data_IF_752755149787
#
_entry.id   IF_752755149787
#
_cell.length_a   1.000
_cell.length_b   1.000
_cell.length_c   1.000
_cell.angle_alpha   90.00
_cell.angle_beta   90.00
_cell.angle_gamma   90.00
#
_symmetry.space_group_name_H-M   'P 1'
#
loop_
_entity.id
_entity.type
_entity.pdbx_description
1 polymer ?
#
# COMPACT_ATOMS: atom_id res chain seq x y z
N UNK A 1 -17.86 -11.92 26.92
CA UNK A 1 -18.47 -11.01 25.89
C UNK A 1 -18.80 -12.03 25.37
N UNK A 2 -19.90 -12.38 24.27
CA UNK A 2 -19.81 -13.20 22.99
C UNK A 2 -18.61 -12.84 21.69
N UNK A 3 -17.61 -13.45 21.14
CA UNK A 3 -16.59 -13.10 20.25
C UNK A 3 -17.32 -13.51 19.44
N UNK A 4 -17.42 -12.68 18.38
CA UNK A 4 -17.69 -12.93 16.96
C UNK A 4 -16.26 -13.18 16.11
N UNK A 5 -16.32 -14.18 14.97
CA UNK A 5 -15.65 -14.38 13.79
C UNK A 5 -16.21 -13.04 12.70
N UNK A 6 -16.58 -12.05 13.14
CA UNK A 6 -16.72 -10.97 12.80
C UNK A 6 -16.19 -10.30 11.81
N UNK A 7 -15.16 -10.41 11.43
CA UNK A 7 -14.27 -10.29 10.98
C UNK A 7 -13.91 -10.45 9.30
N UNK A 8 -14.30 -11.97 8.86
CA UNK A 8 -14.05 -11.70 7.40
C UNK A 8 -15.26 -11.33 6.55
N UNK A 9 -14.62 -10.56 5.29
CA UNK A 9 -15.15 -9.79 4.78
C UNK A 9 -16.15 -10.25 3.58
N UNK A 10 -17.52 -9.94 3.97
CA UNK A 10 -18.54 -9.82 2.88
C UNK A 10 -17.83 -9.64 1.47
N UNK A 11 -18.07 -10.39 -0.08
CA UNK A 11 -17.45 -9.74 -1.00
C UNK A 11 -18.45 -8.51 -1.64
N UNK A 12 -18.09 -7.42 -2.35
CA UNK A 12 -18.55 -6.26 -2.79
C UNK A 12 -20.02 -6.74 -3.38
N UNK A 13 -21.03 -6.62 -3.32
CA UNK A 13 -22.64 -6.48 -3.87
C UNK A 13 -22.97 -7.85 -3.56
N UNK A 14 -22.42 -8.39 -2.41
CA UNK A 14 -22.81 -9.61 -1.99
C UNK A 14 -23.55 -9.40 -0.08
N UNK A 15 -24.17 -10.13 0.20
CA UNK A 15 -24.60 -10.50 1.52
C UNK A 15 -24.35 -12.13 2.19
N UNK A 16 -24.12 -12.24 3.26
CA UNK A 16 -24.55 -13.60 3.49
C UNK A 16 -25.78 -13.46 4.45
N UNK A 17 -26.52 -14.85 3.88
CA UNK A 17 -27.85 -14.46 4.88
C UNK A 17 -27.78 -14.94 5.74
N UNK A 18 -29.04 -14.20 6.83
CA UNK A 18 -29.21 -14.27 8.52
C UNK A 18 -28.70 -15.08 9.15
N UNK A 19 -27.88 -15.29 10.05
CA UNK A 19 -27.76 -16.36 10.81
C UNK A 19 -27.30 -17.74 10.16
N UNK A 20 -26.41 -17.60 8.64
CA UNK A 20 -25.81 -18.20 8.31
C UNK A 20 -24.14 -18.17 8.96
N UNK A 21 -23.39 -16.92 9.62
CA UNK A 21 -22.43 -16.81 10.19
C UNK A 21 -22.18 -16.91 11.28
N UNK A 22 -22.08 -18.05 11.46
CA UNK A 22 -21.40 -18.61 13.12
C UNK A 22 -20.86 -17.55 13.78
N UNK A 23 -21.30 -17.55 15.24
CA UNK A 23 -20.45 -16.51 16.35
C UNK A 23 -19.39 -17.49 16.87
N UNK A 24 -18.49 -17.60 16.88
CA UNK A 24 -17.33 -18.47 17.65
C UNK A 24 -16.12 -19.15 16.77
N UNK A 25 -15.72 -20.12 17.25
CA UNK A 25 -15.01 -20.67 16.40
C UNK A 25 -15.08 -21.45 15.73
N UNK A 26 -14.52 -21.36 14.26
CA UNK A 26 -15.39 -22.45 13.22
C UNK A 26 -13.94 -23.70 12.56
N UNK A 27 -14.75 -24.86 12.58
CA UNK A 27 -13.71 -25.64 11.65
C UNK A 27 -13.20 -25.29 10.09
N UNK A 28 -11.93 -25.16 10.38
CA UNK A 28 -10.72 -24.56 9.36
C UNK A 28 -9.48 -26.25 8.96
N UNK A 29 -9.56 -25.87 7.75
CA UNK A 29 -8.04 -26.88 7.49
C UNK A 29 -7.10 -25.37 6.75
N UNK A 30 -5.52 -25.40 7.76
CA UNK A 30 -4.79 -24.62 7.58
C UNK A 30 -3.47 -25.16 6.69
N UNK A 31 -3.06 -24.68 5.51
CA UNK A 31 -1.90 -25.14 5.16
C UNK A 31 -0.73 -24.00 5.37
N UNK A 32 0.56 -25.04 5.22
CA UNK A 32 1.58 -23.80 5.86
C UNK A 32 2.02 -24.11 4.65
N UNK A 33 3.50 -22.78 4.42
CA UNK A 33 4.59 -22.75 3.66
C UNK A 33 5.16 -23.90 3.49
N UNK A 34 5.17 -24.83 4.83
CA UNK A 34 6.39 -26.03 4.86
C UNK A 34 5.73 -27.19 3.85
N UNK A 35 4.36 -27.05 3.33
CA UNK A 35 3.74 -27.85 2.94
C UNK A 35 3.25 -29.07 3.85
N UNK A 36 2.73 -28.55 5.26
CA UNK A 36 2.28 -29.45 6.07
C UNK A 36 0.65 -28.91 6.31
N UNK A 37 -0.41 -29.83 6.85
CA UNK A 37 -1.74 -29.49 7.14
C UNK A 37 -1.89 -29.50 8.58
N UNK A 38 -2.77 -28.53 8.89
CA UNK A 38 -3.83 -28.68 10.32
C UNK A 38 -4.76 -28.70 10.03
N UNK A 39 -6.02 -29.52 10.85
CA UNK A 39 -7.27 -29.07 11.43
C UNK A 39 -7.40 -29.53 12.58
N UNK A 40 -8.99 -28.54 12.44
CA UNK A 40 -8.93 -27.81 13.55
C UNK A 40 -9.86 -26.41 13.88
N UNK A 41 -9.74 -25.53 14.59
CA UNK A 41 -11.16 -24.41 14.95
C UNK A 41 -10.23 -23.22 14.60
N UNK A 42 -10.47 -22.50 13.97
CA UNK A 42 -10.04 -21.17 13.51
C UNK A 42 -10.84 -20.31 14.82
N UNK A 43 -10.32 -19.61 15.69
CA UNK A 43 -10.63 -18.97 16.33
C UNK A 43 -10.88 -17.73 16.20
N UNK A 44 -9.88 -16.97 15.61
CA UNK A 44 -9.86 -15.41 15.49
C UNK A 44 -8.35 -15.09 14.68
N UNK A 45 -8.44 -13.95 13.41
CA UNK A 45 -7.36 -13.43 13.02
C UNK A 45 -7.47 -12.23 13.44
N UNK A 46 -6.10 -12.13 13.70
CA UNK A 46 -5.64 -9.96 14.51
C UNK A 46 -4.70 -10.05 13.00
N UNK A 47 -5.31 -8.80 11.96
CA UNK A 47 -4.81 -8.09 11.33
C UNK A 47 -3.69 -7.21 11.48
N UNK A 48 -3.47 -6.87 12.56
CA UNK A 48 -3.07 -5.96 12.94
C UNK A 48 -1.25 -6.84 13.57
N UNK A 49 -1.66 -7.54 13.96
CA UNK A 49 -0.48 -8.14 14.67
C UNK A 49 0.22 -9.75 13.46
N UNK A 50 -0.83 -9.80 12.52
CA UNK A 50 -0.16 -10.23 11.44
C UNK A 50 -0.14 -12.05 12.30
N UNK A 51 -1.02 -12.30 12.68
CA UNK A 51 -1.47 -13.59 13.51
C UNK A 51 -2.79 -14.22 13.29
N UNK A 52 -2.97 -15.39 13.75
CA UNK A 52 -4.11 -16.26 13.98
C UNK A 52 -4.34 -16.82 15.01
N UNK A 53 -5.39 -17.14 16.31
CA UNK A 53 -5.32 -18.49 17.15
C UNK A 53 -6.03 -19.16 16.85
N UNK A 54 -5.11 -20.25 16.41
CA UNK A 54 -6.01 -21.64 16.06
C UNK A 54 -5.84 -22.78 17.08
N UNK A 55 -7.10 -23.33 16.85
CA UNK A 55 -7.29 -23.94 18.36
C UNK A 55 -7.29 -26.00 17.22
N UNK A 56 -6.13 -26.57 17.61
CA UNK A 56 -5.68 -27.93 16.87
C UNK A 56 -6.92 -28.89 17.05
N UNK A 57 -6.87 -30.12 16.22
CA UNK A 57 -7.82 -31.25 16.59
C UNK A 57 -6.97 -31.92 17.73
N UNK A 58 -6.30 -32.14 17.85
CA UNK A 58 -5.14 -32.90 18.44
C UNK A 58 -4.79 -32.15 20.23
N UNK A 59 -4.97 -30.93 20.34
CA UNK A 59 -4.74 -30.25 21.51
C UNK A 59 -5.97 -29.45 21.77
N UNK A 60 -5.95 -29.63 23.11
CA UNK A 60 -6.99 -28.37 23.72
C UNK A 60 -6.55 -26.74 24.27
N UNK A 61 -5.23 -26.49 23.30
CA UNK A 61 -5.00 -25.25 24.24
C UNK A 61 -4.85 -24.65 22.51
N UNK A 62 -5.34 -23.34 22.85
CA UNK A 62 -4.70 -22.43 21.59
C UNK A 62 -3.70 -22.02 21.28
N UNK A 63 -3.35 -22.12 19.87
CA UNK A 63 -2.13 -21.95 19.15
C UNK A 63 -2.30 -20.67 18.59
N UNK A 64 -1.15 -19.74 18.78
CA UNK A 64 -1.06 -18.63 18.33
C UNK A 64 0.04 -18.79 16.78
N UNK A 65 -0.38 -18.43 15.67
CA UNK A 65 0.43 -18.83 14.68
C UNK A 65 0.36 -17.19 13.70
N UNK A 66 1.69 -17.43 13.11
CA UNK A 66 2.14 -15.86 12.36
C UNK A 66 1.96 -16.23 11.19
N UNK A 67 0.60 -15.09 10.43
CA UNK A 67 0.43 -15.51 9.08
C UNK A 67 1.73 -15.97 8.23
N UNK A 68 2.88 -15.62 8.49
CA UNK A 68 4.13 -15.77 7.25
C UNK A 68 4.30 -17.36 7.48
N UNK A 69 4.09 -17.75 8.36
CA UNK A 69 3.76 -19.63 8.49
C UNK A 69 3.13 -20.22 7.41
N UNK A 70 1.60 -19.47 7.36
CA UNK A 70 0.56 -19.67 6.60
C UNK A 70 0.56 -19.88 4.90
N UNK A 71 0.22 -20.11 4.19
CA UNK A 71 -0.34 -20.62 3.19
C UNK A 71 -1.15 -20.19 2.48
N UNK A 72 -2.35 -20.91 3.45
CA UNK A 72 -3.75 -20.24 3.21
C UNK A 72 -4.90 -21.41 4.57
N UNK A 73 -5.79 -20.73 4.67
CA UNK A 73 -6.94 -21.37 5.74
C UNK A 73 -8.22 -21.16 4.92
N UNK A 74 -8.54 -22.68 4.99
CA UNK A 74 -10.01 -22.89 4.02
C UNK A 74 -11.06 -22.92 5.50
N UNK A 75 -11.72 -22.08 5.46
CA UNK A 75 -13.36 -22.80 6.54
C UNK A 75 -14.19 -23.82 5.97
N UNK A 76 -14.73 -24.80 6.72
CA UNK A 76 -14.77 -25.89 6.65
C UNK A 76 -16.75 -25.70 6.38
N UNK A 77 -17.02 -25.04 6.86
CA UNK A 77 -18.29 -24.94 7.07
C UNK A 77 -19.30 -23.69 5.57
N UNK A 78 -19.97 -24.56 4.85
CA UNK A 78 -20.57 -23.95 3.62
C UNK A 78 -21.18 -22.64 4.16
N UNK A 79 -21.45 -21.71 3.22
CA UNK A 79 -22.63 -20.49 3.60
C UNK A 79 -23.30 -20.08 2.35
N UNK A 80 -24.32 -19.54 2.18
CA UNK A 80 -25.00 -19.10 1.32
C UNK A 80 -24.81 -17.78 1.02
N UNK A 81 -24.67 -17.37 -0.24
CA UNK A 81 -24.16 -16.00 -0.48
C UNK A 81 -25.11 -15.60 -1.42
N UNK A 82 -26.05 -14.68 -1.03
CA UNK A 82 -27.05 -13.82 -1.91
C UNK A 82 -26.38 -12.50 -2.50
N UNK A 83 -26.62 -11.86 -4.13
CA UNK A 83 -26.32 -10.99 -4.88
C UNK A 83 -27.26 -9.77 -4.05
N UNK A 84 -26.98 -8.51 -4.06
CA UNK A 84 -27.87 -7.42 -3.48
C UNK A 84 -28.13 -6.55 -4.81
N UNK A 85 -29.02 -6.94 -5.50
CA UNK A 85 -29.44 -6.57 -6.76
C UNK A 85 -30.33 -4.69 -6.74
N UNK A 86 -30.56 -4.84 -5.31
CA UNK A 86 -31.16 -3.79 -5.21
C UNK A 86 -30.87 -2.42 -5.61
N UNK A 87 -29.73 -1.86 -5.38
CA UNK A 87 -29.60 -0.62 -5.48
C UNK A 87 -28.82 0.11 -6.78
N UNK A 88 -28.89 -0.78 -7.84
CA UNK A 88 -28.18 -0.78 -9.21
C UNK A 88 -29.82 -1.04 -10.25
N UNK A 89 -30.46 -1.75 -10.01
CA UNK A 89 -31.60 -1.90 -10.64
C UNK A 89 -32.70 -0.95 -10.84
N UNK A 90 -32.70 0.11 -9.79
CA UNK A 90 -33.51 1.38 -9.71
C UNK A 90 -33.28 2.47 -10.83
N UNK A 91 -31.90 2.00 -11.29
CA UNK A 91 -30.96 3.25 -11.67
C UNK A 91 -30.88 3.63 -13.13
N UNK A 92 -30.77 1.95 -13.42
CA UNK A 92 -30.02 1.69 -14.80
C UNK A 92 -31.07 1.29 -15.93
N UNK A 93 -31.36 1.66 -17.32
CA UNK A 93 -31.68 1.22 -18.14
C UNK A 93 -31.60 -0.07 -18.74
N UNK A 94 -30.49 -0.41 -18.86
CA UNK A 94 -29.46 -1.80 -18.42
C UNK A 94 -28.82 -2.45 -17.59
N UNK A 95 -28.92 -3.60 -16.76
CA UNK A 95 -28.28 -4.20 -16.13
C UNK A 95 -27.91 -5.37 -16.49
N UNK A 96 -26.11 -5.14 -16.86
CA UNK A 96 -25.30 -6.40 -17.01
C UNK A 96 -25.25 -7.78 -16.31
N UNK A 97 -26.40 -8.62 -15.71
CA UNK A 97 -25.92 -9.05 -14.80
C UNK A 97 -24.58 -9.92 -14.86
N UNK A 98 -23.82 -9.87 -14.18
CA UNK A 98 -22.46 -10.40 -14.03
C UNK A 98 -23.06 -11.86 -13.84
N UNK A 99 -23.52 -12.63 -14.41
CA UNK A 99 -24.20 -14.26 -13.71
C UNK A 99 -22.84 -15.47 -14.31
N UNK A 100 -21.67 -14.78 -13.30
CA UNK A 100 -20.77 -16.43 -13.41
C UNK A 100 -19.98 -16.06 -12.23
N UNK A 101 -19.23 -17.17 -11.98
CA UNK A 101 -18.00 -17.27 -11.39
C UNK A 101 -17.09 -16.94 -11.83
N UNK A 102 -16.03 -15.89 -11.21
CA UNK A 102 -14.96 -15.59 -11.76
C UNK A 102 -13.43 -16.49 -11.85
N UNK A 103 -12.82 -17.01 -12.54
CA UNK A 103 -11.48 -17.25 -12.31
C UNK A 103 -10.69 -16.73 -11.51
N UNK A 104 -9.66 -17.40 -10.73
CA UNK A 104 -8.53 -16.57 -10.20
C UNK A 104 -8.15 -17.58 -10.24
N UNK A 105 -6.44 -16.84 -10.65
CA UNK A 105 -4.85 -17.50 -10.15
C UNK A 105 -4.33 -17.15 -9.14
N UNK A 106 -3.93 -17.49 -8.75
CA UNK A 106 -3.01 -17.14 -7.74
C UNK A 106 -1.67 -17.62 -7.67
N UNK A 107 -0.31 -16.98 -8.04
CA UNK A 107 1.09 -16.95 -7.91
C UNK A 107 1.50 -17.19 -6.03
N UNK A 108 1.88 -18.32 -5.86
CA UNK A 108 2.73 -17.68 -3.66
C UNK A 108 4.46 -17.80 -4.12
N UNK A 109 4.33 -17.53 -2.76
CA UNK A 109 5.98 -17.06 -2.96
C UNK A 109 6.94 -18.42 -3.41
N UNK A 110 6.29 -19.41 -3.30
CA UNK A 110 7.29 -20.66 -3.16
C UNK A 110 7.19 -21.40 -4.87
N UNK A 111 6.45 -20.11 -5.60
CA UNK A 111 6.37 -20.94 -6.94
C UNK A 111 5.22 -21.52 -7.09
N UNK A 112 5.01 -22.22 -6.55
CA UNK A 112 3.43 -22.93 -6.54
C UNK A 112 2.33 -22.11 -7.08
N UNK A 113 1.23 -22.50 -7.69
CA UNK A 113 0.39 -21.74 -8.80
C UNK A 113 -1.41 -22.82 -8.79
N UNK A 114 -2.03 -21.75 -7.42
CA UNK A 114 -3.64 -22.52 -7.98
C UNK A 114 -4.48 -21.86 -8.58
N UNK A 115 -5.43 -22.46 -8.99
CA UNK A 115 -6.10 -21.88 -10.28
C UNK A 115 -7.82 -22.40 -9.59
N UNK A 116 -9.09 -21.68 -10.10
CA UNK A 116 -10.01 -22.08 -9.45
C UNK A 116 -11.26 -20.85 -9.96
N UNK A 117 -12.41 -21.21 -9.22
CA UNK A 117 -13.37 -20.46 -9.42
C UNK A 117 -14.26 -19.20 -7.86
N UNK A 118 -14.25 -18.22 -8.43
CA UNK A 118 -14.70 -17.67 -7.44
C UNK A 118 -16.22 -16.59 -7.62
N UNK A 119 -17.37 -16.93 -6.17
CA UNK A 119 -18.23 -15.84 -7.18
C UNK A 119 -17.55 -14.75 -6.37
N UNK A 120 -16.90 -14.62 -5.56
CA UNK A 120 -16.57 -12.66 -5.09
C UNK A 120 -15.34 -13.27 -4.35
N UNK A 121 -14.57 -12.16 -4.45
CA UNK A 121 -13.26 -11.65 -3.17
C UNK A 121 -13.41 -10.66 -2.31
N UNK A 122 -12.80 -10.49 -1.53
CA UNK A 122 -12.39 -9.54 -1.12
C UNK A 122 -10.84 -9.32 -0.90
N UNK A 123 -10.31 -7.86 -0.84
CA UNK A 123 -8.57 -7.75 -0.59
C UNK A 123 -8.77 -7.04 0.72
N UNK A 124 -7.94 -6.66 1.44
CA UNK A 124 -7.65 -6.55 2.65
C UNK A 124 -6.17 -6.04 2.79
N UNK A 125 -5.76 -5.32 3.89
CA UNK A 125 -3.98 -4.92 4.16
C UNK A 125 -3.90 -6.83 4.09
N UNK A 126 -3.99 -7.64 4.97
CA UNK A 126 -3.47 -8.97 5.67
C UNK A 126 -3.82 -9.72 4.54
N UNK A 127 -4.58 -9.71 3.51
CA UNK A 127 -4.06 -10.67 2.36
C UNK A 127 -5.73 -10.70 1.78
N UNK A 128 -6.05 -11.98 0.66
CA UNK A 128 -6.77 -11.95 -0.11
C UNK A 128 -8.11 -13.21 0.10
N UNK A 129 -8.83 -12.48 0.19
CA UNK A 129 -10.41 -13.43 0.88
C UNK A 129 -11.07 -14.23 -0.50
N UNK A 130 -11.24 -15.54 -0.57
CA UNK A 130 -11.71 -16.11 -2.15
C UNK A 130 -13.03 -16.62 -1.39
N UNK A 131 -14.05 -16.88 -2.42
CA UNK A 131 -15.17 -17.19 -2.12
C UNK A 131 -15.33 -18.53 -2.80
N UNK A 132 -15.15 -19.44 -2.48
CA UNK A 132 -15.01 -20.96 -3.38
C UNK A 132 -16.54 -22.01 -3.72
N UNK A 133 -16.87 -21.94 -5.16
CA UNK A 133 -18.11 -22.13 -4.81
C UNK A 133 -17.87 -23.82 -4.79
N UNK A 134 -18.65 -24.20 -3.78
CA UNK A 134 -19.41 -25.80 -3.43
C UNK A 134 -20.39 -26.15 -4.21
N UNK A 135 -21.70 -25.64 -4.36
CA UNK A 135 -22.61 -25.69 -5.41
C UNK A 135 -23.05 -24.31 -5.68
N UNK A 136 -24.71 -24.44 -6.65
CA UNK A 136 -25.21 -23.12 -7.11
C UNK A 136 -25.30 -22.09 -5.89
N UNK A 137 -25.59 -22.37 -4.71
CA UNK A 137 -25.73 -21.21 -3.83
C UNK A 137 -24.59 -21.28 -2.69
N UNK A 138 -23.80 -22.14 -2.29
CA UNK A 138 -23.23 -22.48 -1.29
C UNK A 138 -21.22 -21.97 -1.70
N UNK A 139 -20.50 -21.51 -0.59
CA UNK A 139 -19.53 -21.00 -1.02
C UNK A 139 -18.90 -21.78 0.43
N UNK A 140 -17.20 -21.86 0.03
CA UNK A 140 -16.53 -22.22 0.97
C UNK A 140 -15.57 -20.89 1.00
N UNK A 141 -15.21 -20.26 2.09
CA UNK A 141 -14.63 -19.20 2.61
C UNK A 141 -13.02 -19.53 2.95
N UNK A 142 -12.05 -19.08 1.79
CA UNK A 142 -10.62 -19.48 1.65
C UNK A 142 -9.58 -18.05 1.70
N UNK A 143 -9.06 -18.30 2.95
CA UNK A 143 -8.01 -16.96 3.11
C UNK A 143 -6.64 -16.88 2.74
N UNK A 144 -6.09 -16.45 2.11
CA UNK A 144 -4.84 -16.27 1.46
C UNK A 144 -4.22 -15.10 2.17
N UNK A 145 -2.69 -15.30 2.99
CA UNK A 145 -2.18 -13.93 3.51
C UNK A 145 -1.13 -13.34 2.89
N UNK A 146 -1.15 -12.18 2.61
CA UNK A 146 -0.67 -11.12 1.43
C UNK A 146 0.86 -11.21 1.67
N UNK A 147 1.55 -12.09 2.78
CA UNK A 147 2.95 -12.52 2.71
C UNK A 147 3.22 -13.83 2.44
N UNK A 148 2.33 -14.96 2.04
CA UNK A 148 2.36 -15.84 0.96
C UNK A 148 2.18 -15.87 -0.33
N UNK A 149 1.21 -14.35 -1.19
CA UNK A 149 1.25 -14.51 -2.08
C UNK A 149 2.04 -13.22 -2.90
N UNK A 150 3.11 -14.06 -3.97
CA UNK A 150 3.50 -13.02 -4.91
C UNK A 150 2.53 -12.47 -5.99
N UNK A 151 2.10 -12.80 -6.39
CA UNK A 151 0.75 -11.58 -7.35
C UNK A 151 -0.66 -12.95 -7.32
N UNK A 152 -1.61 -12.67 -8.10
CA UNK A 152 -3.15 -12.65 -7.88
C UNK A 152 -3.31 -12.20 -9.43
N UNK A 153 -4.86 -13.07 -9.81
CA UNK A 153 -5.57 -12.18 -10.64
C UNK A 153 -6.78 -12.76 -10.86
N UNK A 154 -7.68 -12.38 -10.81
CA UNK A 154 -9.09 -12.21 -10.52
C UNK A 154 -9.81 -11.85 -11.85
N UNK A 155 -10.70 -12.96 -12.48
CA UNK A 155 -11.15 -12.62 -13.94
C UNK A 155 -10.21 -12.69 -14.73
N UNK A 156 -10.89 -12.59 -15.74
CA UNK A 156 -9.85 -12.51 -17.55
C UNK A 156 -9.39 -10.80 -17.03
N UNK A 157 -8.08 -10.78 -18.13
CA UNK A 157 -7.85 -9.77 -18.35
C UNK A 157 -8.81 -9.10 -19.47
N UNK A 158 -9.00 -7.60 -19.54
CA UNK A 158 -9.76 -6.87 -20.40
C UNK A 158 -9.50 -7.41 -21.52
N UNK A 159 -8.23 -7.43 -22.39
CA UNK A 159 -7.34 -7.77 -23.17
C UNK A 159 -8.46 -9.56 -23.59
N UNK A 160 -8.65 -10.23 -22.70
CA UNK A 160 -8.82 -11.51 -22.86
C UNK A 160 -10.19 -11.92 -23.25
N UNK A 161 -10.77 -10.76 -22.44
CA UNK A 161 -12.03 -10.45 -22.30
C UNK A 161 -12.86 -9.94 -23.99
N UNK A 162 -12.29 -8.75 -24.25
CA UNK A 162 -12.28 -8.42 -25.62
C UNK A 162 -12.29 -9.69 -27.08
N UNK A 163 -11.73 -10.44 -26.76
CA UNK A 163 -10.97 -11.56 -26.94
C UNK A 163 -12.21 -12.92 -27.20
N UNK A 164 -12.32 -12.81 -26.26
CA UNK A 164 -13.44 -13.99 -25.65
C UNK A 164 -15.37 -13.76 -26.13
N UNK A 165 -15.04 -12.27 -26.20
CA UNK A 165 -16.95 -11.53 -26.80
C UNK A 165 -16.62 -11.62 -28.36
N UNK A 166 -15.37 -11.79 -28.82
CA UNK A 166 -15.07 -11.63 -30.17
C UNK A 166 -15.14 -10.24 -30.73
N UNK A 167 -14.92 -9.59 -29.67
CA UNK A 167 -15.13 -7.32 -29.78
C UNK A 167 -13.72 -7.79 -30.58
N UNK A 168 -12.47 -8.43 -30.40
CA UNK A 168 -11.62 -7.93 -30.67
C UNK A 168 -10.58 -8.86 -31.01
N UNK A 169 -9.68 -9.12 -32.03
CA UNK A 169 -9.06 -10.00 -32.60
C UNK A 169 -8.00 -10.05 -31.58
N UNK A 170 -7.04 -11.21 -31.45
CA UNK A 170 -5.79 -11.30 -30.55
C UNK A 170 -4.73 -10.79 -31.02
N UNK A 171 -4.51 -10.67 -32.17
CA UNK A 171 -3.68 -9.56 -32.92
C UNK A 171 -3.46 -8.51 -32.48
N UNK A 172 -4.47 -7.30 -32.53
CA UNK A 172 -4.91 -5.79 -32.16
C UNK A 172 -4.67 -5.86 -31.00
N UNK A 173 -5.02 -6.90 -29.79
CA UNK A 173 -4.75 -7.05 -28.17
C UNK A 173 -3.54 -6.96 -27.79
N UNK A 174 -2.59 -8.09 -28.40
CA UNK A 174 -1.20 -8.08 -28.70
C UNK A 174 -0.60 -7.11 -28.35
N UNK A 175 -1.02 -6.01 -30.21
CA UNK A 175 0.06 -4.94 -29.99
C UNK A 175 -0.73 -3.40 -29.35
N UNK A 176 -1.59 -3.42 -28.85
CA UNK A 176 -2.30 -2.47 -27.88
C UNK A 176 -1.71 -2.47 -26.87
N UNK A 177 -0.66 -4.16 -26.05
CA UNK A 177 -0.31 -4.42 -24.85
C UNK A 177 1.32 -3.48 -25.37
N UNK A 178 1.84 -3.85 -26.19
CA UNK A 178 3.23 -3.81 -26.67
C UNK A 178 3.66 -2.05 -26.82
N UNK A 179 1.84 -1.47 -27.59
CA UNK A 179 1.82 -0.35 -27.39
C UNK A 179 2.28 0.52 -26.38
N UNK A 180 1.40 -0.10 -25.31
CA UNK A 180 0.86 0.50 -23.71
C UNK A 180 2.77 -0.04 -23.37
N UNK A 181 3.19 -1.03 -23.58
CA UNK A 181 4.17 -1.28 -22.71
C UNK A 181 5.61 -0.27 -23.14
N UNK A 182 5.21 -0.21 -24.21
CA UNK A 182 6.54 0.81 -25.03
C UNK A 182 6.08 2.37 -24.43
N UNK A 183 5.01 3.09 -24.04
CA UNK A 183 4.88 3.96 -23.46
C UNK A 183 5.40 4.06 -21.79
N UNK A 184 5.01 2.61 -21.24
CA UNK A 184 5.51 2.77 -19.70
C UNK A 184 6.96 2.80 -19.58
N UNK A 185 7.57 2.64 -20.60
CA UNK A 185 9.17 2.28 -20.59
C UNK A 185 9.53 4.04 -21.24
N UNK A 186 9.33 4.80 -22.04
CA UNK A 186 9.27 5.78 -22.26
C UNK A 186 9.49 6.65 -21.51
N UNK A 187 10.73 7.76 -21.12
CA UNK A 187 10.99 8.43 -20.20
C UNK A 187 9.71 10.19 -20.52
N UNK A 188 8.92 10.45 -19.42
CA UNK A 188 8.34 11.71 -20.11
C UNK A 188 8.90 12.53 -20.71
N UNK A 189 9.86 13.04 -20.41
CA UNK A 189 10.88 13.88 -21.55
C UNK A 189 10.87 13.56 -22.90
N UNK A 190 10.96 12.11 -23.03
CA UNK A 190 11.51 12.05 -24.60
C UNK A 190 10.15 12.12 -25.31
N UNK A 191 8.78 11.85 -24.68
CA UNK A 191 7.58 11.14 -24.93
C UNK A 191 7.17 13.33 -25.36
N UNK A 192 7.43 14.00 -24.32
CA UNK A 192 7.30 15.45 -24.55
C UNK A 192 7.55 15.92 -25.77
N UNK A 193 8.83 15.47 -26.08
CA UNK A 193 9.56 16.00 -26.53
C UNK A 193 9.15 15.26 -28.18
N UNK A 194 8.92 13.99 -28.54
CA UNK A 194 8.26 13.44 -29.37
C UNK A 194 7.35 13.64 -30.03
N UNK A 195 6.23 14.00 -29.02
CA UNK A 195 5.00 14.55 -29.27
C UNK A 195 5.13 16.36 -29.57
N UNK A 196 6.12 16.53 -29.67
CA UNK A 196 6.34 18.35 -29.47
C UNK A 196 5.73 19.34 -29.27
N UNK A 197 5.05 19.07 -27.73
CA UNK A 197 4.84 19.86 -26.57
C UNK A 197 5.63 20.06 -26.13
N UNK A 198 7.08 19.92 -25.86
CA UNK A 198 8.28 20.93 -25.57
C UNK A 198 9.57 20.95 -26.43
N UNK A 199 10.17 21.96 -26.64
CA UNK A 199 11.43 21.51 -27.27
C UNK A 199 12.30 21.05 -26.90
N UNK A 200 13.46 20.14 -27.48
CA UNK A 200 14.44 19.89 -26.60
C UNK A 200 15.48 20.88 -25.65
N UNK A 201 15.62 21.99 -26.20
CA UNK A 201 16.00 23.28 -25.12
C UNK A 201 15.21 23.19 -23.94
N UNK A 202 13.65 23.69 -24.22
CA UNK A 202 12.97 23.61 -22.75
C UNK A 202 13.10 22.40 -21.93
N UNK A 203 13.37 21.09 -22.90
CA UNK A 203 13.57 20.27 -21.69
C UNK A 203 14.91 20.00 -21.13
N UNK A 204 15.55 20.35 -21.94
CA UNK A 204 17.07 20.23 -21.61
C UNK A 204 17.19 21.69 -20.26
N UNK A 205 16.67 22.77 -20.36
CA UNK A 205 15.82 23.93 -19.28
C UNK A 205 15.63 23.19 -17.92
N UNK A 206 14.69 22.94 -18.43
CA UNK A 206 13.37 21.61 -17.22
C UNK A 206 14.81 20.49 -16.22
N UNK A 207 15.72 19.98 -17.17
CA UNK A 207 16.18 19.01 -16.40
C UNK A 207 17.87 20.00 -15.69
N UNK A 208 18.24 20.61 -16.10
CA UNK A 208 18.90 21.42 -15.52
C UNK A 208 18.39 22.08 -14.33
N UNK A 209 17.54 22.42 -14.05
CA UNK A 209 16.63 23.01 -12.75
C UNK A 209 16.14 21.86 -11.99
N UNK A 210 16.68 20.37 -12.18
CA UNK A 210 16.26 19.42 -11.40
C UNK A 210 17.69 19.09 -10.80
N UNK A 211 18.71 18.72 -11.49
CA UNK A 211 19.65 17.96 -11.58
C UNK A 211 20.76 19.37 -10.30
N UNK A 212 20.34 20.78 -10.91
CA UNK A 212 20.89 21.61 -9.97
C UNK A 212 20.25 21.87 -8.85
N UNK A 213 20.36 20.50 -7.62
CA UNK A 213 20.12 20.98 -6.07
C UNK A 213 21.43 20.13 -5.57
N UNK A 214 22.72 21.08 -5.77
CA UNK A 214 23.97 20.86 -4.92
C UNK A 214 23.13 20.60 -3.33
N UNK A 215 23.67 19.88 -2.51
CA UNK A 215 23.57 19.89 -1.48
C UNK A 215 24.64 21.04 -0.78
N UNK A 216 23.65 22.52 -1.16
CA UNK A 216 24.76 23.87 -0.48
C UNK A 216 24.86 23.70 0.65
N UNK A 217 26.53 23.62 0.88
CA UNK A 217 26.33 24.18 3.21
C UNK A 217 25.63 24.87 3.13
N UNK A 218 25.02 24.66 4.72
CA UNK A 218 24.69 25.99 5.49
C UNK A 218 25.56 27.01 5.09
N UNK A 219 26.63 27.00 5.11
CA UNK A 219 27.73 28.70 4.65
C UNK A 219 27.29 28.91 3.69
N UNK A 220 27.57 28.13 2.44
CA UNK A 220 27.35 28.17 1.08
C UNK A 220 25.81 29.74 0.93
N UNK A 221 24.69 28.45 1.56
CA UNK A 221 23.53 29.12 1.12
C UNK A 221 23.41 30.40 2.09
N UNK A 222 24.27 30.56 3.37
CA UNK A 222 23.75 32.07 3.85
C UNK A 222 24.91 33.08 3.08
N UNK A 223 25.89 32.74 2.11
CA UNK A 223 26.54 33.39 1.63
C UNK A 223 26.06 33.94 0.64
N UNK A 224 24.96 33.20 -0.13
CA UNK A 224 24.30 33.58 -1.60
C UNK A 224 23.23 34.36 -1.26
N UNK A 225 22.55 34.23 -0.32
CA UNK A 225 21.84 35.28 0.19
C UNK A 225 22.03 36.64 1.05
N UNK A 226 23.51 36.41 1.33
CA UNK A 226 24.14 38.14 1.62
C UNK A 226 23.77 38.11 3.20
N UNK A 227 23.78 36.57 4.10
CA UNK A 227 23.29 37.05 5.54
C UNK A 227 24.74 37.08 5.86
N UNK A 228 25.86 36.22 5.43
CA UNK A 228 27.33 36.26 5.93
C UNK A 228 28.08 36.35 4.62
N UNK A 229 29.52 36.93 5.46
CA UNK A 229 30.72 37.31 4.12
C UNK A 229 31.49 36.21 4.09
N UNK A 230 32.45 35.70 3.15
CA UNK A 230 33.74 34.86 3.57
C UNK A 230 34.19 34.92 4.68
N UNK A 231 34.85 35.55 5.42
CA UNK A 231 35.46 35.66 6.42
C UNK A 231 34.55 35.10 7.44
N UNK A 232 33.73 35.97 7.70
CA UNK A 232 32.27 35.35 9.22
C UNK A 232 32.51 34.19 9.02
N UNK A 233 32.24 33.34 7.60
CA UNK A 233 31.98 31.87 7.26
C UNK A 233 33.61 30.99 7.94
N UNK A 234 34.28 31.42 7.66
CA UNK A 234 35.81 30.86 8.02
C UNK A 234 35.93 30.97 9.39
N UNK A 235 35.46 31.79 9.97
CA UNK A 235 35.65 32.25 11.69
C UNK A 235 34.77 31.34 12.33
N UNK A 236 33.76 30.88 11.58
CA UNK A 236 32.38 30.34 12.48
C UNK A 236 32.73 28.84 12.17
N UNK A 237 33.66 28.56 10.98
CA UNK A 237 34.15 26.90 10.67
C UNK A 237 34.98 26.40 11.27
N UNK A 238 35.96 27.94 11.97
CA UNK A 238 37.22 27.10 12.88
C UNK A 238 36.71 27.07 14.12
N UNK A 239 35.69 27.73 14.39
CA UNK A 239 35.08 27.43 15.93
C UNK A 239 34.33 26.27 16.01
N UNK A 240 33.65 25.56 14.93
CA UNK A 240 32.87 24.44 15.07
C UNK A 240 33.77 23.18 14.85
N UNK A 241 34.95 23.19 14.33
CA UNK A 241 36.10 22.64 14.34
C UNK A 241 36.56 22.24 15.56
N UNK A 242 36.64 23.53 16.61
CA UNK A 242 36.98 23.12 17.91
C UNK A 242 36.09 23.17 18.56
N UNK A 243 34.81 22.87 18.06
CA UNK A 243 33.06 21.97 19.18
C UNK A 243 32.75 21.26 17.90
N UNK A 244 32.60 20.07 17.70
CA UNK A 244 31.81 19.74 16.69
C UNK A 244 31.24 19.15 17.30
N UNK A 245 30.31 19.27 18.56
CA UNK A 245 29.22 19.33 18.92
C UNK A 245 28.61 20.58 18.52
N UNK A 246 28.80 21.49 18.68
CA UNK A 246 27.77 22.69 18.18
C UNK A 246 27.64 22.78 16.64
N UNK A 247 26.40 23.25 16.32
CA UNK A 247 26.42 23.43 14.37
C UNK A 247 26.34 24.51 14.26
N UNK A 248 27.11 24.63 13.04
CA UNK A 248 27.72 25.95 12.37
C UNK A 248 26.52 26.90 12.46
N UNK A 249 25.25 26.69 12.78
CA UNK A 249 23.84 27.92 12.43
C UNK A 249 23.72 28.60 14.29
N UNK A 250 24.40 27.54 14.83
CA UNK A 250 23.96 28.13 16.35
C UNK A 250 25.28 29.19 16.77
N UNK A 251 26.40 28.40 15.95
CA UNK A 251 27.72 29.43 16.26
C UNK A 251 27.80 30.79 15.41
N UNK A 252 27.16 30.51 14.69
CA UNK A 252 26.46 32.11 13.36
C UNK A 252 25.59 32.99 14.67
N UNK A 253 24.66 32.44 15.00
CA UNK A 253 23.97 33.22 15.67
C UNK A 253 24.95 33.97 17.45
N UNK A 254 25.57 32.86 17.88
CA UNK A 254 26.61 33.12 19.22
C UNK A 254 27.30 33.89 18.88
N UNK A 255 27.62 34.68 17.24
CA UNK A 255 28.65 35.51 16.92
C UNK A 255 28.05 36.83 16.86
N UNK A 256 26.68 36.71 16.97
CA UNK A 256 25.85 38.04 16.26
C UNK A 256 26.04 38.18 15.10
N UNK A 257 26.42 37.55 13.46
CA UNK A 257 26.42 37.44 12.49
C UNK A 257 24.88 37.48 12.34
N UNK A 258 24.56 36.50 12.22
CA UNK A 258 22.88 36.17 11.52
C UNK A 258 22.28 35.85 12.83
N UNK A 259 21.07 36.23 12.49
CA UNK A 259 19.44 36.34 13.41
C UNK A 259 19.45 34.86 13.26
N UNK A 260 18.34 34.47 14.57
CA UNK A 260 17.75 33.06 14.72
C UNK A 260 16.40 33.08 13.46
N UNK A 261 16.07 33.96 13.31
CA UNK A 261 14.98 33.90 12.26
C UNK A 261 15.23 34.03 11.08
N UNK A 262 16.30 34.59 10.38
CA UNK A 262 16.95 34.97 9.62
C UNK A 262 17.38 33.82 8.99
N UNK A 263 18.13 32.96 9.82
CA UNK A 263 18.87 31.42 10.01
C UNK A 263 17.58 30.44 9.59
N UNK A 264 16.35 30.50 10.48
CA UNK A 264 15.34 29.65 9.90
C UNK A 264 14.32 29.87 8.21
N UNK A 265 14.27 31.56 8.09
CA UNK A 265 14.00 31.44 6.49
C UNK A 265 15.40 31.12 5.64
N UNK A 266 16.45 30.71 5.77
CA UNK A 266 17.21 30.52 5.01
C UNK A 266 17.44 28.99 4.88
N UNK A 267 17.26 28.24 5.56
CA UNK A 267 16.85 27.08 5.87
C UNK A 267 15.58 26.52 5.27
N UNK A 268 14.24 27.68 5.02
CA UNK A 268 13.17 26.83 4.75
C UNK A 268 13.35 27.39 3.09
N UNK A 269 14.23 28.42 2.70
CA UNK A 269 14.16 28.37 1.32
C UNK A 269 15.40 27.31 0.69
N UNK A 270 16.21 26.86 1.73
CA UNK A 270 17.19 26.17 1.02
C UNK A 270 16.67 24.63 0.77
N UNK A 271 15.97 24.36 2.23
CA UNK A 271 15.13 23.07 1.78
C UNK A 271 13.71 23.04 0.70
N UNK A 272 13.25 23.72 0.67
CA UNK A 272 12.17 24.06 -0.60
C UNK A 272 10.69 23.79 0.27
N UNK A 273 10.56 23.78 1.47
CA UNK A 273 9.53 23.11 2.38
C UNK A 273 9.18 24.83 3.13
N UNK A 274 8.30 24.93 3.62
CA UNK A 274 7.36 26.18 4.03
C UNK A 274 7.56 25.77 5.51
N UNK A 275 8.16 27.67 6.08
CA UNK A 275 8.37 27.34 7.68
C UNK A 275 6.98 27.49 8.21
N UNK A 276 6.15 26.98 8.92
CA UNK A 276 5.57 27.25 9.90
C UNK A 276 5.82 27.65 11.26
N UNK A 277 4.71 28.55 11.85
CA UNK A 277 5.07 28.99 13.00
C UNK A 277 4.12 27.76 13.85
N UNK A 278 4.64 26.77 14.69
CA UNK A 278 3.75 26.29 15.44
C UNK A 278 2.61 26.21 16.72
N UNK A 279 2.46 27.57 16.79
CA UNK A 279 2.02 28.81 17.95
C UNK A 279 0.63 28.89 17.54
N UNK A 280 0.55 29.01 16.03
CA UNK A 280 -0.61 29.18 15.28
C UNK A 280 -1.64 28.25 13.92
N UNK A 281 -0.44 26.92 14.24
CA UNK A 281 -0.89 26.01 13.51
C UNK A 281 -1.86 24.54 14.08
N UNK A 282 -2.91 24.96 13.39
CA UNK A 282 -4.22 23.63 13.27
C UNK A 282 -3.57 22.51 13.20
N UNK A 283 -3.36 21.95 14.24
CA UNK A 283 -2.55 19.92 14.13
C UNK A 283 -4.32 19.46 14.72
N UNK A 284 -4.27 18.13 13.37
CA UNK A 284 -5.04 17.41 13.34
C UNK A 284 -4.59 15.97 14.50
N UNK A 285 -5.30 15.74 15.72
CA UNK A 285 -4.92 15.13 16.69
C UNK A 285 -4.53 13.60 16.67
N UNK A 286 -5.68 13.11 15.49
CA UNK A 286 -5.22 11.95 14.66
C UNK A 286 -3.78 11.39 14.39
N UNK A 287 -3.38 12.98 13.94
CA UNK A 287 -2.38 12.16 12.92
C UNK A 287 -0.69 12.28 13.94
N UNK A 288 -0.87 13.35 15.13
CA UNK A 288 0.26 13.28 16.70
C UNK A 288 0.09 11.67 16.74
N UNK A 289 -0.99 10.65 16.82
CA UNK A 289 -0.86 9.55 17.22
C UNK A 289 -0.17 8.48 16.20
N UNK A 290 0.53 9.06 14.79
CA UNK A 290 1.02 8.14 14.23
C UNK A 290 2.26 8.05 14.50
N UNK A 291 2.92 8.93 15.39
CA UNK A 291 4.44 9.55 15.87
C UNK A 291 4.56 8.85 17.15
N UNK A 292 5.23 7.81 18.01
CA UNK A 292 5.52 7.69 19.20
C UNK A 292 6.34 8.94 19.97
N UNK A 293 5.76 9.41 21.28
CA UNK A 293 6.79 10.74 21.66
C UNK A 293 8.20 10.80 22.08
N UNK A 294 8.46 8.93 21.77
CA UNK A 294 9.79 8.99 22.33
C UNK A 294 10.55 8.95 20.80
N UNK A 295 10.00 8.95 19.58
CA UNK A 295 11.08 9.28 18.29
C UNK A 295 10.40 10.67 17.96
N UNK A 296 9.57 11.21 18.63
CA UNK A 296 9.38 13.06 18.22
C UNK A 296 10.28 13.67 19.29
N UNK A 297 10.94 12.78 20.09
CA UNK A 297 11.82 13.99 21.23
C UNK A 297 13.06 13.81 20.43
N UNK A 298 14.02 12.46 19.68
CA UNK A 298 14.81 12.19 19.53
C UNK A 298 15.46 12.55 18.02
N UNK A 299 14.68 13.74 17.63
CA UNK A 299 14.87 13.93 16.15
C UNK A 299 15.35 15.45 15.96
N UNK A 300 16.17 16.19 17.13
CA UNK A 300 16.95 17.13 17.04
C UNK A 300 18.07 17.01 17.44
#
# INVERSE_FOLDING_TARGET
MLETLSDWPTPPYFNFEHGSVKTGPEDCLVYYLDGKKALGELVRIYPDESNVVFLSSKSDVNETISLEQIKTIRLLRPLIMRRQLAMLEERAEEVVHSSARQTYTVEFVDKEVINGETVGYAETSNGLYLYLPKDEEQVLRCFIPKSSISRFQIGLHLGEMLIRENLVHKEHVEEAVEHQRKLRHQRIGDYLSEQEIVSREQLEQAISHQEVRPILKLGEALQELGLINQDQLEVALLEQQKNRKKPLGQILIDMGVVEAAALKEALAKKLGIPYVGLTKFNLDLNVIRLVSAENAKNTV
#
